data_IF_115930553659
#
_entry.id   IF_115930553659
#
_cell.length_a   1.000
_cell.length_b   1.000
_cell.length_c   1.000
_cell.angle_alpha   90.00
_cell.angle_beta   90.00
_cell.angle_gamma   90.00
#
_symmetry.space_group_name_H-M   'P 1'
#
loop_
_entity.id
_entity.type
_entity.pdbx_description
1 polymer ?
#
# COMPACT_ATOMS: atom_id res chain seq x y z
N UNK A 1 1.21 6.57 4.35
CA UNK A 1 1.51 5.57 4.07
C UNK A 1 0.43 4.84 3.85
N UNK A 2 0.28 4.02 2.10
CA UNK A 2 -1.08 4.00 1.52
C UNK A 2 -0.89 2.29 1.06
N UNK A 3 -2.19 1.92 1.90
CA UNK A 3 -2.61 0.72 1.13
C UNK A 3 -3.50 0.90 -0.14
N UNK A 4 -4.11 -0.26 -0.60
CA UNK A 4 -4.39 -0.62 -2.02
C UNK A 4 -5.28 -1.89 -1.69
N UNK A 5 -6.13 -2.07 -2.21
CA UNK A 5 -7.53 -2.84 -2.42
C UNK A 5 -7.38 -3.82 -3.95
N UNK A 6 -6.70 -5.04 -3.52
CA UNK A 6 -6.02 -5.69 -4.88
C UNK A 6 -7.35 -5.62 -5.71
N UNK A 7 -8.87 -6.01 -5.47
CA UNK A 7 -10.30 -6.24 -6.41
C UNK A 7 -9.84 -5.27 -6.79
N UNK A 8 -10.22 -3.82 -6.13
CA UNK A 8 -10.69 -3.10 -6.93
C UNK A 8 -9.45 -1.82 -7.66
N UNK A 9 -8.12 -2.08 -7.51
CA UNK A 9 -6.91 -2.18 -8.69
C UNK A 9 -6.83 -2.98 -9.89
N UNK A 10 -7.42 -3.95 -9.51
CA UNK A 10 -7.33 -4.80 -10.81
C UNK A 10 -8.87 -4.95 -11.92
N UNK A 11 -9.84 -4.49 -11.37
CA UNK A 11 -10.72 -3.95 -11.63
C UNK A 11 -10.88 -2.52 -12.39
N UNK A 12 -9.87 -1.95 -11.78
CA UNK A 12 -9.69 0.19 -12.25
C UNK A 12 -8.57 0.04 -13.61
N UNK A 13 -7.48 -0.95 -13.85
CA UNK A 13 -7.09 -0.89 -14.89
C UNK A 13 -7.34 -1.30 -16.06
N UNK A 14 -6.97 -1.06 -17.38
CA UNK A 14 -6.80 -1.08 -18.45
C UNK A 14 -6.66 -2.69 -18.76
N UNK A 15 -5.45 -2.81 -17.77
CA UNK A 15 -4.76 -4.37 -17.93
C UNK A 15 -5.14 -5.00 -17.16
N UNK A 16 -6.15 -6.40 -17.65
CA UNK A 16 -6.42 -7.01 -16.33
C UNK A 16 -5.34 -7.72 -15.45
N UNK A 17 -5.41 -7.87 -14.39
CA UNK A 17 -4.79 -8.37 -13.17
C UNK A 17 -4.43 -10.11 -13.89
N UNK A 18 -3.51 -10.68 -14.38
CA UNK A 18 -3.24 -12.16 -14.70
C UNK A 18 -3.33 -12.79 -13.70
N UNK A 19 -3.11 -12.79 -12.32
CA UNK A 19 -3.06 -13.49 -11.40
C UNK A 19 -3.98 -13.38 -10.19
N UNK A 20 -4.36 -14.95 -9.64
CA UNK A 20 -5.45 -14.28 -8.99
C UNK A 20 -5.52 -13.32 -7.54
N UNK A 21 -6.44 -12.64 -7.60
CA UNK A 21 -6.69 -11.43 -6.46
C UNK A 21 -6.92 -11.71 -5.30
N UNK A 22 -6.02 -11.36 -3.95
CA UNK A 22 -6.64 -11.66 -2.74
C UNK A 22 -7.88 -10.84 -2.50
N UNK A 23 -8.78 -10.79 -1.30
CA UNK A 23 -9.83 -9.59 -1.29
C UNK A 23 -9.24 -8.92 -0.08
N UNK A 24 -8.08 -8.36 0.12
CA UNK A 24 -7.30 -7.68 1.25
C UNK A 24 -6.61 -6.28 0.49
N UNK A 25 -6.22 -5.90 1.52
CA UNK A 25 -5.36 -4.45 1.72
C UNK A 25 -4.31 -4.59 1.55
N UNK A 26 -3.46 -4.74 0.30
CA UNK A 26 -1.53 -4.95 0.57
C UNK A 26 -1.32 -3.13 0.60
N UNK A 27 0.19 -3.07 0.77
CA UNK A 27 0.45 -1.74 0.65
C UNK A 27 0.80 -1.38 -0.96
N UNK A 28 0.65 -0.15 -0.97
CA UNK A 28 0.80 0.49 -2.34
C UNK A 28 2.00 1.26 -2.09
N UNK A 29 2.33 1.88 -1.35
CA UNK A 29 3.94 2.72 -0.87
C UNK A 29 3.71 3.62 0.31
N UNK A 30 4.99 3.45 0.91
CA UNK A 30 5.08 4.71 1.56
C UNK A 30 6.36 6.07 0.88
N UNK A 31 5.41 7.04 0.90
CA UNK A 31 5.25 8.38 0.36
C UNK A 31 6.19 9.25 1.33
N UNK A 32 7.49 9.65 1.35
CA UNK A 32 7.60 11.45 1.84
C UNK A 32 6.95 12.11 1.00
N UNK A 33 5.65 12.71 1.96
CA UNK A 33 5.22 13.81 1.11
C UNK A 33 4.81 15.35 1.98
N UNK A 34 5.10 16.12 0.91
CA UNK A 34 4.81 17.69 1.54
C UNK A 34 3.22 18.19 1.93
N UNK A 35 3.64 19.29 3.26
CA UNK A 35 2.24 19.27 3.48
C UNK A 35 1.57 20.32 2.90
N UNK A 36 2.47 21.36 1.67
CA UNK A 36 1.99 21.86 0.60
C UNK A 36 2.78 21.41 -0.98
N UNK A 37 2.10 21.37 -1.68
CA UNK A 37 2.55 21.57 -3.06
C UNK A 37 2.64 20.05 -3.16
N UNK A 38 3.16 19.89 -4.74
CA UNK A 38 3.77 18.43 -5.00
C UNK A 38 4.70 17.92 -3.76
N UNK A 39 4.51 16.82 -4.29
CA UNK A 39 5.51 15.59 -3.00
C UNK A 39 6.76 15.35 -3.53
N UNK A 40 7.46 15.30 -2.87
CA UNK A 40 8.93 14.75 -3.62
C UNK A 40 9.03 13.52 -3.97
N UNK A 41 9.75 13.57 -5.26
CA UNK A 41 10.17 12.35 -6.05
C UNK A 41 11.56 12.12 -6.52
N UNK A 42 11.89 11.38 -6.80
CA UNK A 42 13.07 10.56 -6.94
C UNK A 42 14.62 11.75 -6.93
N UNK A 43 14.61 11.86 -5.80
CA UNK A 43 15.20 12.81 -4.70
C UNK A 43 16.94 12.23 -4.46
N UNK A 44 17.44 11.17 -4.94
CA UNK A 44 18.80 10.85 -5.07
C UNK A 44 18.46 9.24 -6.34
N UNK A 45 19.62 9.41 -6.78
CA UNK A 45 19.87 8.04 -8.02
C UNK A 45 21.05 7.21 -7.18
N UNK A 46 20.02 6.28 -6.27
CA UNK A 46 20.47 5.18 -5.55
C UNK A 46 19.35 4.09 -5.62
N UNK A 47 19.98 2.93 -6.60
CA UNK A 47 19.21 1.98 -6.55
C UNK A 47 18.90 1.48 -5.82
N UNK A 48 18.05 0.00 -5.46
CA UNK A 48 17.96 -0.75 -4.54
C UNK A 48 18.98 -1.80 -4.81
N UNK A 49 19.90 -1.90 -4.11
CA UNK A 49 20.65 -3.85 -3.60
C UNK A 49 19.22 -5.03 -3.54
N UNK A 50 18.86 -5.12 -4.71
CA UNK A 50 17.94 -6.43 -5.17
C UNK A 50 18.43 -8.07 -4.31
N UNK A 51 19.85 -7.78 -4.20
CA UNK A 51 20.22 -9.20 -3.52
C UNK A 51 20.70 -8.94 -2.59
N UNK A 52 20.48 -7.78 -1.64
CA UNK A 52 20.41 -7.91 0.39
C UNK A 52 18.51 -8.22 -0.05
N UNK A 53 17.67 -7.90 -0.75
CA UNK A 53 16.13 -8.15 -0.40
C UNK A 53 15.42 -9.60 -0.24
N UNK A 54 16.58 -10.51 -1.49
CA UNK A 54 16.31 -12.01 -1.47
C UNK A 54 17.11 -12.78 -0.10
N UNK A 55 18.03 -12.11 0.63
CA UNK A 55 18.37 -12.76 1.82
C UNK A 55 17.23 -12.22 3.27
N UNK A 56 17.21 -14.15 3.77
CA UNK A 56 16.60 -14.00 4.62
C UNK A 56 15.07 -14.33 4.46
N UNK A 57 13.70 -13.65 5.18
CA UNK A 57 12.56 -13.62 5.22
C UNK A 57 11.90 -12.23 4.33
N UNK A 58 13.03 -11.27 3.94
CA UNK A 58 12.44 -10.02 3.71
C UNK A 58 11.72 -9.90 2.39
N UNK A 59 12.30 -11.30 1.25
CA UNK A 59 11.55 -11.16 -0.15
C UNK A 59 10.08 -11.58 -0.11
N UNK A 60 9.85 -13.11 0.93
CA UNK A 60 8.73 -13.76 1.29
C UNK A 60 7.73 -12.61 2.05
N UNK A 61 8.42 -11.79 3.28
CA UNK A 61 7.07 -10.80 3.49
C UNK A 61 6.45 -9.91 2.72
N UNK A 62 7.76 -9.15 2.21
CA UNK A 62 7.18 -8.19 0.94
C UNK A 62 6.30 -8.82 -0.59
N UNK A 63 6.29 -9.90 -0.81
CA UNK A 63 5.47 -10.65 -1.42
C UNK A 63 3.78 -10.55 -0.80
N UNK A 64 3.90 -11.04 0.55
CA UNK A 64 2.45 -10.53 0.74
C UNK A 64 1.69 -9.60 1.41
N UNK A 65 2.88 -8.88 1.65
CA UNK A 65 2.19 -7.93 2.40
C UNK A 65 2.23 -6.08 1.28
N UNK A 66 3.23 -6.25 0.50
CA UNK A 66 3.55 -5.59 -0.59
C UNK A 66 4.26 -5.84 -2.22
N UNK A 67 2.86 -7.08 -2.71
CA UNK A 67 3.19 -7.44 -4.22
C UNK A 67 2.82 -6.33 -4.95
N UNK A 68 3.94 -6.51 -5.89
CA UNK A 68 3.09 -5.87 -7.57
C UNK A 68 1.69 -6.51 -7.71
N UNK A 69 0.83 -5.49 -7.57
CA UNK A 69 -0.66 -6.80 -7.77
C UNK A 69 -1.18 -6.37 -9.19
N UNK A 70 -0.27 -6.05 -10.25
CA UNK A 70 -0.80 -5.92 -11.67
C UNK A 70 0.17 -6.99 -12.15
N UNK A 71 1.70 -7.30 -11.80
CA UNK A 71 2.07 -8.58 -12.55
C UNK A 71 2.78 -9.12 -11.31
N UNK A 72 2.75 -9.59 -10.64
CA UNK A 72 3.26 -11.11 -9.72
C UNK A 72 4.30 -11.45 -10.33
N UNK A 73 4.92 -11.41 -10.91
CA UNK A 73 6.40 -12.21 -11.60
C UNK A 73 7.38 -10.70 -11.72
N UNK A 74 6.98 -9.73 -11.66
CA UNK A 74 8.09 -8.31 -11.65
C UNK A 74 7.87 -7.74 -9.75
N UNK A 75 7.97 -8.53 -8.93
CA UNK A 75 8.19 -7.76 -7.59
C UNK A 75 8.88 -6.93 -6.99
N UNK A 76 10.28 -7.54 -7.54
CA UNK A 76 11.58 -6.81 -7.28
C UNK A 76 11.21 -5.13 -7.87
N UNK A 77 11.15 -5.21 -9.15
CA UNK A 77 11.52 -4.02 -10.14
C UNK A 77 10.62 -3.21 -9.63
N UNK A 78 9.22 -3.87 -9.06
CA UNK A 78 8.24 -2.63 -8.37
C UNK A 78 8.71 -2.14 -7.14
N UNK A 79 9.30 -2.70 -6.30
CA UNK A 79 10.28 -2.23 -5.05
C UNK A 79 11.03 -1.42 -5.39
N UNK A 80 11.84 -1.62 -6.32
CA UNK A 80 12.96 -0.47 -6.76
C UNK A 80 12.28 0.49 -7.82
N UNK A 81 11.40 0.40 -8.12
CA UNK A 81 10.36 1.80 -8.62
C UNK A 81 9.90 2.41 -7.75
N UNK A 82 9.94 1.72 -5.95
CA UNK A 82 8.90 2.37 -5.72
C UNK A 82 10.35 2.99 -4.19
N UNK A 83 11.37 2.57 -4.46
CA UNK A 83 12.53 3.06 -3.57
C UNK A 83 13.03 4.09 -4.01
N UNK A 84 13.16 4.10 -5.31
CA UNK A 84 14.19 5.06 -6.78
C UNK A 84 12.86 6.59 -6.47
N UNK A 85 11.82 6.21 -6.57
CA UNK A 85 11.08 7.17 -6.74
C UNK A 85 10.82 7.62 -5.49
N UNK A 86 10.08 7.34 -4.48
CA UNK A 86 9.62 7.81 -3.25
C UNK A 86 10.72 7.31 -2.11
N UNK A 87 11.65 6.32 -1.82
CA UNK A 87 11.96 5.96 -0.81
C UNK A 87 13.65 6.81 -0.35
N UNK A 88 14.07 7.44 -1.65
CA UNK A 88 15.46 8.12 -2.00
C UNK A 88 14.79 9.43 -1.70
N UNK A 89 13.69 9.83 -1.03
CA UNK A 89 13.23 11.32 -0.50
C UNK A 89 13.20 11.44 1.16
N UNK A 90 13.55 10.04 1.62
CA UNK A 90 13.25 9.67 3.16
C UNK A 90 14.15 10.19 3.76
N UNK A 91 15.02 10.79 3.56
CA UNK A 91 16.32 11.17 4.62
C UNK A 91 16.37 12.02 5.21
N UNK A 92 16.94 12.22 6.73
CA UNK A 92 17.55 11.03 7.25
C UNK A 92 16.75 9.80 8.22
N UNK A 93 15.07 10.26 7.66
CA UNK A 93 14.32 9.16 8.54
C UNK A 93 14.65 8.04 7.77
N UNK A 94 14.43 7.54 6.91
CA UNK A 94 14.74 6.51 5.79
C UNK A 94 16.29 6.59 5.51
N UNK A 95 17.12 5.76 6.02
CA UNK A 95 18.63 5.98 5.93
C UNK A 95 18.97 5.16 4.69
N UNK A 96 18.62 4.03 3.93
CA UNK A 96 18.76 3.39 3.21
C UNK A 96 17.55 2.41 2.38
N UNK A 97 17.57 2.03 1.31
CA UNK A 97 16.87 0.89 0.89
C UNK A 97 16.30 0.09 2.04
N UNK A 98 17.21 -0.69 2.24
CA UNK A 98 16.54 -1.93 3.36
C UNK A 98 15.85 -1.22 4.67
N UNK A 99 16.63 0.04 5.20
CA UNK A 99 15.36 0.69 6.16
C UNK A 99 14.23 1.09 5.46
N UNK A 100 13.91 1.38 4.56
CA UNK A 100 13.06 1.74 4.36
C UNK A 100 11.88 0.13 3.68
N UNK A 101 12.43 -1.02 2.96
CA UNK A 101 11.61 -2.12 3.16
C UNK A 101 10.95 -2.37 4.20
N UNK A 102 11.98 -2.57 5.62
CA UNK A 102 11.91 -2.80 6.79
C UNK A 102 10.95 -2.08 7.53
N UNK A 103 10.94 -0.91 6.66
CA UNK A 103 9.75 0.34 7.72
C UNK A 103 8.39 -0.24 7.33
N UNK A 104 8.50 0.11 5.73
CA UNK A 104 7.03 -0.83 5.47
C UNK A 104 6.54 -2.44 5.93
N UNK A 105 7.35 -3.03 6.42
CA UNK A 105 6.78 -4.32 7.25
C UNK A 105 6.99 -3.80 8.66
N UNK A 106 7.75 -3.36 8.90
CA UNK A 106 7.22 -3.07 10.57
C UNK A 106 5.77 -2.01 10.86
N UNK A 107 5.61 -1.25 9.55
CA UNK A 107 4.41 -0.11 9.40
C UNK A 107 3.31 -1.76 9.69
N UNK A 108 3.36 -2.39 8.61
CA UNK A 108 2.22 -2.92 8.41
C UNK A 108 1.64 -4.06 9.59
N UNK A 109 2.94 -4.80 9.86
CA UNK A 109 2.71 -5.79 10.59
C UNK A 109 3.32 -5.80 12.30
N UNK A 110 4.34 -4.86 12.27
CA UNK A 110 4.56 -4.64 13.60
C UNK A 110 3.69 -3.55 14.37
N UNK A 111 2.97 -2.67 13.59
CA UNK A 111 1.98 -1.50 14.49
C UNK A 111 1.25 -2.00 13.90
N UNK A 112 0.43 -2.83 13.33
CA UNK A 112 -0.34 -3.49 12.95
C UNK A 112 -1.46 -2.35 12.14
N UNK A 113 -1.24 -2.08 11.10
CA UNK A 113 -1.46 -0.78 10.40
C UNK A 113 -2.35 -1.67 9.21
N UNK A 114 -2.29 -2.76 9.26
CA UNK A 114 -2.99 -3.63 7.94
C UNK A 114 -4.60 -3.26 8.27
N UNK A 115 -5.03 -2.35 6.93
CA UNK A 115 -6.53 -1.94 6.76
C UNK A 115 -7.15 -3.02 7.04
N UNK A 116 -7.29 -4.17 5.84
CA UNK A 116 -8.03 -4.94 6.28
C UNK A 116 -8.11 -5.91 7.55
N UNK A 117 -7.29 -5.91 8.69
CA UNK A 117 -7.54 -6.03 9.74
C UNK A 117 -8.08 -5.28 10.29
N UNK A 118 -8.08 -4.03 10.35
CA UNK A 118 -8.72 -2.95 10.91
C UNK A 118 -9.82 -2.78 10.67
N UNK A 119 -10.32 -3.19 9.45
CA UNK A 119 -11.92 -3.00 9.29
C UNK A 119 -12.56 -4.41 9.35
N UNK A 120 -12.23 -5.33 9.44
CA UNK A 120 -12.42 -6.77 10.03
C UNK A 120 -13.02 -6.31 11.02
N UNK A 121 -12.31 -6.79 12.29
CA UNK A 121 -12.28 -5.94 13.50
C UNK A 121 -13.44 -5.09 13.91
N UNK A 122 -13.83 -4.62 12.86
CA UNK A 122 -15.25 -3.81 13.09
C UNK A 122 -16.20 -4.24 12.06
N UNK A 123 -16.30 -5.14 11.67
CA UNK A 123 -17.29 -5.65 11.52
C UNK A 123 -17.51 -5.42 9.86
N UNK A 124 -16.67 -4.64 9.67
CA UNK A 124 -16.26 -4.05 7.96
C UNK A 124 -16.09 -5.36 6.76
N UNK A 125 -16.79 -6.61 6.38
CA UNK A 125 -16.08 -7.09 5.56
C UNK A 125 -16.06 -6.92 4.05
N UNK A 126 -15.39 -7.58 3.41
CA UNK A 126 -15.15 -7.15 1.92
C UNK A 126 -16.19 -7.58 0.84
N UNK A 127 -17.42 -7.65 1.41
CA UNK A 127 -18.49 -8.84 0.91
C UNK A 127 -19.24 -7.68 -0.22
N UNK A 128 -18.75 -6.81 -1.77
CA UNK A 128 -19.44 -6.53 -2.13
C UNK A 128 -20.46 -5.27 -1.68
N UNK A 129 -21.07 -5.17 -0.31
CA UNK A 129 -22.19 -4.72 0.00
C UNK A 129 -21.76 -3.36 0.44
N UNK A 130 -22.74 -2.05 0.28
CA UNK A 130 -22.69 -0.72 0.12
C UNK A 130 -22.52 -0.46 1.89
N UNK A 131 -20.84 0.43 2.03
CA UNK A 131 -20.86 0.93 2.90
C UNK A 131 -20.96 2.56 3.18
N UNK A 132 -21.05 2.93 4.61
CA UNK A 132 -20.94 4.70 4.77
C UNK A 132 -19.43 4.93 4.75
N UNK A 133 -18.90 5.81 4.40
CA UNK A 133 -17.57 6.21 3.90
C UNK A 133 -16.96 6.60 5.66
N UNK A 134 -18.17 7.27 6.36
CA UNK A 134 -17.90 7.74 7.82
C UNK A 134 -17.71 6.49 8.79
N UNK A 135 -18.39 5.24 8.43
CA UNK A 135 -18.36 3.98 9.04
C UNK A 135 -17.01 3.58 8.89
N UNK A 136 -16.80 3.30 7.47
CA UNK A 136 -14.94 2.97 7.21
C UNK A 136 -14.15 4.01 8.04
N UNK A 137 -14.18 5.29 8.19
CA UNK A 137 -13.36 6.57 8.83
C UNK A 137 -13.26 6.12 9.89
N UNK A 138 -14.48 5.77 10.86
CA UNK A 138 -14.47 5.52 12.17
C UNK A 138 -13.56 4.29 12.67
N UNK A 139 -13.72 3.35 11.72
CA UNK A 139 -12.91 2.02 11.63
C UNK A 139 -11.50 2.22 11.37
N UNK A 140 -10.94 2.83 10.85
CA UNK A 140 -9.53 3.08 10.06
C UNK A 140 -8.76 3.84 11.76
N UNK A 141 -9.71 5.41 11.65
CA UNK A 141 -9.26 6.29 13.06
C UNK A 141 -9.31 5.74 14.51
N UNK A 142 -9.88 4.12 15.05
CA UNK A 142 -9.71 3.63 15.67
C UNK A 142 -8.71 2.53 16.20
N UNK A 143 -8.18 2.12 14.48
CA UNK A 143 -6.65 1.62 14.34
C UNK A 143 -5.43 2.11 14.39
N UNK A 144 -5.70 3.30 14.33
CA UNK A 144 -4.61 4.13 13.85
C UNK A 144 -4.61 5.31 14.11
N UNK A 145 -4.94 5.15 15.90
CA UNK A 145 -4.81 6.56 16.98
C UNK A 145 -5.26 7.90 16.79
N UNK A 146 -6.51 7.19 16.11
CA UNK A 146 -7.65 8.55 15.64
C UNK A 146 -7.15 9.47 14.17
N UNK A 147 -5.97 8.93 13.47
CA UNK A 147 -5.08 9.70 12.57
C UNK A 147 -6.04 9.65 11.53
N UNK A 148 -6.33 10.70 10.91
CA UNK A 148 -7.86 10.86 9.86
C UNK A 148 -7.07 10.02 8.50
N UNK A 149 -7.86 9.04 7.49
CA UNK A 149 -7.14 8.68 6.88
C UNK A 149 -8.03 9.96 5.64
N UNK A 150 -6.67 9.50 4.34
CA UNK A 150 -7.38 9.70 2.91
C UNK A 150 -7.58 8.40 2.21
N UNK A 151 -9.13 8.87 1.50
CA UNK A 151 -9.65 7.87 0.13
C UNK A 151 -9.36 8.08 -0.92
N UNK A 152 -9.21 6.98 -1.63
CA UNK A 152 -9.42 7.28 -2.86
C UNK A 152 -10.41 6.10 -3.75
N UNK A 153 -11.19 6.77 -4.08
CA UNK A 153 -12.12 5.53 -5.03
C UNK A 153 -12.78 5.84 -6.40
N UNK A 154 -12.72 4.67 -6.89
CA UNK A 154 -13.46 4.73 -8.33
C UNK A 154 -14.61 4.42 -8.55
N UNK A 155 -14.85 5.18 -9.90
CA UNK A 155 -16.55 4.47 -10.29
C UNK A 155 -16.11 3.94 -11.31
N UNK A 156 -16.70 2.35 -11.00
CA UNK A 156 -16.67 1.71 -12.40
C UNK A 156 -17.94 1.82 -13.60
N UNK A 157 -17.64 0.90 -14.44
CA UNK A 157 -18.43 1.08 -15.70
C UNK A 157 -20.43 1.12 -15.25
N UNK A 158 -20.69 0.34 -14.16
CA UNK A 158 -21.82 0.27 -13.51
C UNK A 158 -22.39 1.18 -12.45
N UNK A 159 -22.05 1.98 -12.68
CA UNK A 159 -22.32 3.31 -11.36
C UNK A 159 -22.15 3.30 -10.29
N UNK A 160 -21.30 2.20 -9.86
CA UNK A 160 -21.01 1.68 -8.38
C UNK A 160 -19.67 2.50 -8.07
N UNK A 161 -19.51 2.69 -6.70
CA UNK A 161 -18.13 3.50 -6.27
C UNK A 161 -17.71 2.57 -5.40
N UNK A 162 -15.97 2.21 -5.83
CA UNK A 162 -15.36 1.19 -5.49
C UNK A 162 -14.43 2.09 -4.63
N UNK A 163 -13.89 1.76 -3.34
CA UNK A 163 -12.88 2.08 -2.22
C UNK A 163 -11.36 1.47 -2.73
N UNK A 164 -10.92 2.13 -3.33
CA UNK A 164 -9.44 1.52 -4.45
C UNK A 164 -7.67 1.62 -3.08
N UNK A 165 -7.78 2.90 -2.47
CA UNK A 165 -6.89 3.32 -1.62
C UNK A 165 -7.21 3.80 -0.03
N UNK A 166 -6.84 3.46 0.73
CA UNK A 166 -6.71 4.21 1.89
C UNK A 166 -4.98 4.75 2.24
N UNK A 167 -5.09 5.78 3.05
CA UNK A 167 -3.21 6.16 3.17
C UNK A 167 -3.05 7.69 4.05
#
# INVERSE_FOLDING_TARGET
>A
FTQQYQPAVCNSNPTPCRDPVCELFTVHGLWPSNKNGPDPEKCKNIQMNSQKVQIGNMAAQLEIIWPNVLNRTDHVGFWEREWLKHGTCGYPTIRDDMHYLKTVIKMYITQKQNVSAILSKAKIQPNGQNRSLVAIENAIRSGTNNMKPKFKCQKNTRTTTELVEVG
#
